data_IF_918908055482
#
_entry.id   IF_918908055482
#
_cell.length_a   1.000
_cell.length_b   1.000
_cell.length_c   1.000
_cell.angle_alpha   90.00
_cell.angle_beta   90.00
_cell.angle_gamma   90.00
#
_symmetry.space_group_name_H-M   'P 1'
#
loop_
_entity.id
_entity.type
_entity.pdbx_description
1 polymer ?
#
# COMPACT_ATOMS: atom_id res chain seq x y z
N UNK A 1 19.50 11.71 -12.40
CA UNK A 1 20.60 11.36 -13.30
C UNK A 1 21.39 12.97 -12.95
N UNK A 2 20.75 14.15 -13.45
CA UNK A 2 22.04 15.55 -13.05
C UNK A 2 21.31 15.87 -11.45
N UNK A 3 20.68 16.09 -11.03
CA UNK A 3 20.24 16.33 -9.36
C UNK A 3 21.14 16.03 -8.55
N UNK A 4 21.79 17.09 -7.72
CA UNK A 4 22.63 17.31 -7.10
C UNK A 4 21.77 17.51 -5.33
N UNK A 5 21.36 16.94 -4.35
CA UNK A 5 20.75 17.13 -3.77
C UNK A 5 21.53 18.23 -2.44
N UNK A 6 21.09 19.38 -2.44
CA UNK A 6 21.65 20.57 -1.09
C UNK A 6 21.18 20.01 0.38
N UNK A 7 20.71 19.15 0.73
CA UNK A 7 20.17 18.09 1.64
C UNK A 7 21.02 17.44 2.59
N UNK A 8 21.43 17.51 3.63
CA UNK A 8 22.52 16.73 4.38
C UNK A 8 21.93 14.80 3.90
N UNK A 9 22.41 13.74 3.87
CA UNK A 9 21.78 12.47 3.54
C UNK A 9 21.80 12.09 4.70
N UNK A 10 21.54 12.05 6.53
CA UNK A 10 21.42 10.87 6.85
C UNK A 10 21.15 9.87 6.64
N UNK A 11 20.48 9.06 5.97
CA UNK A 11 20.30 7.82 5.33
C UNK A 11 20.06 7.40 3.76
N UNK A 12 20.47 6.16 3.57
CA UNK A 12 20.58 5.86 2.53
C UNK A 12 18.76 5.07 2.06
N UNK A 13 18.17 5.76 1.80
CA UNK A 13 16.98 5.75 1.27
C UNK A 13 17.22 4.07 0.33
N UNK A 14 18.11 4.17 -0.72
CA UNK A 14 18.29 2.50 -1.62
C UNK A 14 18.40 1.37 -0.66
N UNK A 15 18.93 1.55 0.54
CA UNK A 15 19.24 0.47 1.58
C UNK A 15 17.93 0.07 2.51
N UNK A 16 17.11 0.95 2.94
CA UNK A 16 16.79 1.43 3.58
C UNK A 16 15.43 0.11 4.04
N UNK A 17 14.95 0.11 3.17
CA UNK A 17 13.75 -1.47 3.10
C UNK A 17 14.33 -2.87 2.04
N UNK A 18 14.19 -3.16 3.04
CA UNK A 18 15.00 -4.95 2.17
C UNK A 18 13.92 -6.43 2.47
N UNK A 19 13.74 -7.30 1.60
CA UNK A 19 13.75 -8.38 1.55
C UNK A 19 13.56 -9.44 3.26
N UNK A 20 14.69 -8.91 3.67
CA UNK A 20 15.75 -9.33 4.60
C UNK A 20 14.75 -8.57 6.32
N UNK A 21 14.65 -7.11 6.05
CA UNK A 21 13.71 -6.86 7.12
C UNK A 21 12.10 -7.40 7.22
N UNK A 22 12.05 -7.34 5.56
CA UNK A 22 10.86 -7.85 6.01
C UNK A 22 10.57 -9.19 6.53
N UNK A 23 11.36 -10.30 6.04
CA UNK A 23 11.37 -11.53 6.42
C UNK A 23 11.40 -11.53 8.13
N UNK A 24 12.34 -10.77 8.16
CA UNK A 24 12.50 -10.67 9.77
C UNK A 24 11.16 -10.50 10.65
N UNK A 25 10.38 -9.67 10.22
CA UNK A 25 9.32 -9.88 10.86
C UNK A 25 8.29 -10.91 10.92
N UNK A 26 8.30 -11.63 9.68
CA UNK A 26 7.56 -12.51 9.60
C UNK A 26 8.00 -13.88 10.39
N UNK A 27 9.61 -14.09 10.50
CA UNK A 27 10.39 -14.92 11.11
C UNK A 27 10.13 -14.96 12.57
N UNK A 28 9.72 -13.81 13.35
CA UNK A 28 9.21 -13.68 14.83
C UNK A 28 8.42 -14.37 15.10
N UNK A 29 7.23 -14.78 13.80
CA UNK A 29 5.64 -15.33 14.20
C UNK A 29 5.64 -16.51 13.78
N UNK A 30 6.36 -16.71 12.27
CA UNK A 30 6.44 -18.62 11.87
C UNK A 30 7.46 -18.81 11.47
N UNK A 31 7.36 -20.04 11.58
CA UNK A 31 8.87 -20.75 10.69
C UNK A 31 8.44 -21.53 9.33
N UNK A 32 7.22 -20.91 9.01
CA UNK A 32 7.52 -21.75 7.71
C UNK A 32 7.45 -21.22 6.58
N UNK A 33 8.05 -20.16 6.32
CA UNK A 33 8.28 -19.25 5.15
C UNK A 33 9.74 -19.00 4.94
N UNK A 34 10.78 -18.63 3.91
CA UNK A 34 12.32 -18.68 3.67
C UNK A 34 12.36 -18.27 2.36
N UNK A 35 13.50 -17.27 2.76
CA UNK A 35 14.08 -16.49 1.16
C UNK A 35 14.50 -17.43 0.31
N UNK A 36 13.82 -17.54 -0.74
CA UNK A 36 14.18 -18.20 -1.84
C UNK A 36 15.06 -17.10 -2.87
N UNK A 37 16.27 -17.51 -3.57
CA UNK A 37 17.04 -16.82 -4.64
C UNK A 37 16.45 -17.22 -6.12
N UNK A 38 15.84 -17.98 -6.07
CA UNK A 38 15.08 -18.19 -7.59
C UNK A 38 15.28 -17.93 -8.54
N UNK A 39 14.98 -16.19 -8.21
CA UNK A 39 14.87 -15.15 -9.25
C UNK A 39 16.28 -14.48 -9.45
N UNK A 40 17.32 -14.79 -9.08
CA UNK A 40 18.71 -14.51 -9.04
C UNK A 40 19.05 -14.18 -10.62
N UNK A 41 19.58 -12.85 -10.74
CA UNK A 41 19.65 -12.17 -11.61
C UNK A 41 18.52 -12.44 -13.25
N UNK A 42 17.26 -12.14 -12.06
CA UNK A 42 15.68 -12.56 -12.61
C UNK A 42 16.04 -13.44 -13.81
N UNK A 43 16.64 -14.41 -13.70
CA UNK A 43 16.46 -15.55 -14.65
C UNK A 43 15.09 -16.07 -14.69
N UNK A 44 14.50 -15.86 -13.82
CA UNK A 44 12.92 -17.05 -13.92
C UNK A 44 11.71 -16.00 -14.35
N UNK A 45 11.25 -14.54 -13.70
CA UNK A 45 10.67 -13.72 -13.87
C UNK A 45 11.20 -12.01 -13.97
N UNK A 46 11.51 -11.58 -14.68
CA UNK A 46 12.45 -10.45 -14.75
C UNK A 46 11.17 -9.04 -14.45
N UNK A 47 10.17 -9.48 -14.09
CA UNK A 47 9.78 -8.25 -13.05
C UNK A 47 9.35 -8.42 -11.46
N UNK A 48 10.20 -9.96 -11.30
CA UNK A 48 9.88 -9.50 -9.72
C UNK A 48 11.56 -9.53 -8.97
N UNK A 49 11.44 -8.73 -7.61
CA UNK A 49 12.54 -9.19 -7.32
C UNK A 49 13.48 -10.27 -7.14
N UNK A 50 14.88 -10.30 -7.16
CA UNK A 50 15.94 -11.34 -7.24
C UNK A 50 15.78 -12.00 -6.02
N UNK A 51 15.17 -11.73 -5.05
CA UNK A 51 14.71 -12.77 -3.56
C UNK A 51 13.13 -12.25 -3.49
N UNK A 52 12.45 -13.37 -3.45
CA UNK A 52 10.84 -13.63 -2.57
C UNK A 52 11.05 -14.69 -1.53
N UNK A 53 10.22 -14.74 -1.15
CA UNK A 53 9.36 -14.89 0.18
C UNK A 53 8.58 -15.64 -0.21
N UNK A 54 8.59 -17.12 -0.12
CA UNK A 54 8.03 -18.93 -0.57
C UNK A 54 7.74 -19.42 1.03
N UNK A 55 7.15 -20.87 0.95
CA UNK A 55 6.84 -21.50 1.78
C UNK A 55 7.89 -22.53 2.17
N UNK A 56 8.67 -22.67 3.18
CA UNK A 56 9.94 -23.30 3.47
C UNK A 56 9.75 -24.59 3.42
N UNK A 57 8.67 -25.34 3.11
CA UNK A 57 8.34 -26.70 1.89
C UNK A 57 8.62 -27.02 0.74
N UNK A 58 8.80 -25.91 0.19
CA UNK A 58 8.68 -25.44 -1.65
C UNK A 58 10.35 -25.73 -1.56
N UNK A 59 10.77 -26.15 -2.70
CA UNK A 59 11.59 -26.22 -3.15
C UNK A 59 12.26 -25.24 -4.37
N UNK A 60 12.77 -24.44 -4.70
CA UNK A 60 13.18 -23.64 -6.09
C UNK A 60 12.94 -24.19 -7.30
N UNK A 61 13.01 -25.67 -7.62
CA UNK A 61 12.54 -26.22 -8.78
C UNK A 61 11.02 -26.43 -8.82
N UNK A 62 10.09 -26.15 -7.91
CA UNK A 62 8.50 -26.25 -7.68
C UNK A 62 8.11 -24.60 -8.16
N UNK A 63 9.17 -23.61 -7.55
CA UNK A 63 8.85 -22.28 -8.33
C UNK A 63 9.24 -22.26 -9.68
N UNK A 64 9.83 -22.51 -9.67
CA UNK A 64 10.07 -22.66 -11.38
C UNK A 64 8.82 -23.23 -12.76
N UNK A 65 8.86 -24.31 -12.19
CA UNK A 65 7.61 -25.26 -12.55
C UNK A 65 6.48 -24.09 -12.68
N UNK A 66 6.40 -23.58 -11.28
CA UNK A 66 4.66 -22.91 -11.18
C UNK A 66 5.32 -21.27 -12.41
N UNK A 67 6.52 -20.75 -11.87
CA UNK A 67 6.73 -19.81 -13.22
C UNK A 67 6.34 -19.81 -14.54
N UNK A 68 7.04 -20.71 -14.90
CA UNK A 68 6.34 -21.69 -16.18
C UNK A 68 4.89 -21.56 -17.09
N UNK A 69 4.15 -21.60 -15.81
CA UNK A 69 2.76 -22.16 -15.63
C UNK A 69 2.20 -20.40 -15.82
N UNK A 70 2.35 -19.69 -15.22
CA UNK A 70 1.82 -18.20 -14.84
C UNK A 70 2.64 -17.03 -15.50
N UNK A 71 1.40 -16.38 -15.98
CA UNK A 71 1.68 -15.13 -16.91
C UNK A 71 2.68 -14.45 -16.85
N UNK A 72 4.32 -14.29 -17.42
CA UNK A 72 5.01 -13.53 -17.21
C UNK A 72 5.92 -13.73 -16.07
N UNK A 73 5.64 -15.33 -15.43
CA UNK A 73 6.56 -15.55 -14.78
C UNK A 73 6.17 -15.29 -13.38
N UNK A 74 5.27 -14.87 -13.31
CA UNK A 74 5.07 -14.21 -11.97
C UNK A 74 4.10 -14.89 -11.11
N UNK A 75 5.12 -16.32 -10.23
CA UNK A 75 4.40 -17.15 -9.60
C UNK A 75 3.80 -16.92 -7.82
N UNK A 76 3.06 -17.27 -7.83
CA UNK A 76 2.73 -17.07 -6.28
C UNK A 76 3.89 -17.01 -5.34
N UNK A 77 3.80 -15.35 -4.94
CA UNK A 77 4.61 -15.13 -3.71
C UNK A 77 4.17 -14.52 -2.41
N UNK A 78 4.76 -14.72 -1.19
CA UNK A 78 4.42 -13.83 -0.03
C UNK A 78 4.24 -12.25 -0.41
N UNK A 79 2.80 -11.85 -0.10
CA UNK A 79 3.02 -10.19 -0.26
C UNK A 79 2.54 -9.39 1.40
N UNK A 80 1.69 -10.76 2.27
CA UNK A 80 2.01 -10.06 3.70
C UNK A 80 1.18 -11.07 4.53
N UNK A 81 1.40 -11.54 5.76
CA UNK A 81 1.50 -12.31 6.45
C UNK A 81 1.01 -11.49 7.67
N UNK A 82 -0.11 -12.28 8.28
CA UNK A 82 -1.38 -11.33 9.31
C UNK A 82 -0.47 -12.61 10.35
N UNK A 83 -0.09 -11.66 11.74
CA UNK A 83 0.07 -12.09 12.63
C UNK A 83 -0.53 -12.62 13.33
N UNK A 84 -1.76 -12.02 13.27
CA UNK A 84 -2.73 -12.27 14.25
C UNK A 84 -3.21 -13.48 14.17
N UNK A 85 -3.84 -14.00 12.80
CA UNK A 85 -4.39 -15.10 12.55
C UNK A 85 -3.67 -15.60 11.55
N UNK A 86 -2.56 -15.77 11.74
CA UNK A 86 -1.55 -16.94 11.30
C UNK A 86 -1.92 -16.73 9.09
N UNK A 87 -2.77 -15.83 8.66
CA UNK A 87 -3.29 -15.90 7.17
C UNK A 87 -1.94 -15.15 6.62
N UNK A 88 -1.99 -16.27 5.24
CA UNK A 88 -0.70 -15.59 4.11
C UNK A 88 -1.88 -14.71 3.18
N UNK A 89 -1.37 -13.78 3.02
CA UNK A 89 -1.69 -13.00 1.50
C UNK A 89 -1.05 -13.45 0.13
N UNK A 90 -0.91 -13.89 -0.88
CA UNK A 90 -0.32 -14.51 -1.91
C UNK A 90 -0.57 -13.48 -3.13
N UNK A 91 0.30 -13.26 -3.98
CA UNK A 91 0.25 -12.31 -4.95
C UNK A 91 0.88 -13.09 -6.39
N UNK A 92 0.19 -13.34 -7.67
CA UNK A 92 0.77 -13.58 -8.55
C UNK A 92 0.16 -12.98 -10.00
N UNK A 93 0.60 -13.56 -10.99
CA UNK A 93 -0.55 -13.45 -12.10
C UNK A 93 -1.23 -14.32 -12.40
N UNK A 94 -2.11 -14.46 -13.49
CA UNK A 94 -2.95 -15.62 -14.13
C UNK A 94 -2.52 -17.05 -14.78
N UNK A 95 -2.87 -17.95 -14.35
CA UNK A 95 -2.56 -19.27 -15.13
C UNK A 95 -2.55 -19.68 -16.39
N UNK A 96 -1.41 -20.19 -16.76
CA UNK A 96 -1.70 -19.96 -18.10
C UNK A 96 -2.43 -21.27 -18.71
N UNK A 97 -3.79 -21.75 -18.11
CA UNK A 97 -4.49 -23.27 -18.72
C UNK A 97 -5.11 -23.19 -20.21
N UNK A 98 -5.48 -22.08 -20.67
CA UNK A 98 -5.64 -21.72 -22.11
C UNK A 98 -7.18 -22.32 -22.22
N UNK A 99 -7.55 -23.10 -23.53
CA UNK A 99 -8.84 -23.91 -24.07
C UNK A 99 -8.50 -24.88 -23.73
N UNK A 100 -6.97 -25.67 -24.10
CA UNK A 100 -6.87 -27.09 -23.91
C UNK A 100 -6.87 -27.63 -22.19
N UNK A 101 -6.90 -26.86 -21.47
CA UNK A 101 -7.41 -26.73 -19.58
C UNK A 101 -5.76 -27.29 -19.36
N UNK A 102 -4.73 -26.77 -19.72
CA UNK A 102 -3.61 -27.59 -18.99
C UNK A 102 -3.27 -27.06 -17.46
N UNK A 103 -2.45 -28.01 -17.30
CA UNK A 103 -2.25 -28.13 -15.32
C UNK A 103 -0.80 -28.24 -15.49
N UNK A 104 -0.89 -27.89 -13.76
CA UNK A 104 1.08 -27.35 -12.92
C UNK A 104 0.98 -28.08 -11.94
N UNK A 105 1.50 -29.17 -12.01
CA UNK A 105 1.53 -30.10 -10.38
C UNK A 105 2.12 -29.24 -9.29
N UNK A 106 3.20 -28.57 -9.75
CA UNK A 106 4.25 -27.47 -9.24
C UNK A 106 3.09 -26.16 -8.41
N UNK A 107 2.64 -25.82 -9.35
CA UNK A 107 1.59 -24.58 -8.78
C UNK A 107 0.65 -25.00 -8.36
N UNK A 108 -0.05 -26.17 -8.64
CA UNK A 108 -1.02 -26.68 -7.39
C UNK A 108 -0.39 -27.17 -6.33
N UNK A 109 0.76 -27.50 -6.03
CA UNK A 109 2.12 -27.90 -5.07
C UNK A 109 2.54 -26.81 -4.03
N UNK A 110 2.80 -26.18 -4.68
CA UNK A 110 3.00 -24.53 -4.16
C UNK A 110 1.59 -23.57 -3.34
N UNK A 111 0.58 -23.48 -4.55
CA UNK A 111 -0.60 -23.05 -3.49
C UNK A 111 -1.34 -24.00 -2.54
N UNK A 112 -1.39 -25.42 -2.70
CA UNK A 112 -1.60 -26.23 -1.32
C UNK A 112 -0.48 -25.61 -0.23
N UNK A 113 0.58 -25.13 -0.35
CA UNK A 113 1.53 -25.43 0.67
C UNK A 113 1.17 -23.69 1.31
N UNK A 114 0.51 -23.22 1.18
CA UNK A 114 0.26 -21.90 1.87
C UNK A 114 -1.31 -22.18 2.45
N UNK A 115 -1.98 -22.94 2.30
CA UNK A 115 -3.14 -23.54 3.13
C UNK A 115 -3.01 -23.53 4.90
N UNK A 116 -3.50 -23.58 5.79
CA UNK A 116 -3.94 -24.01 7.08
C UNK A 116 -4.82 -25.59 6.74
N UNK A 117 -4.47 -26.20 7.70
CA UNK A 117 -4.94 -27.50 8.12
C UNK A 117 -6.56 -27.35 8.36
N UNK A 118 -7.46 -27.99 7.50
CA UNK A 118 -8.85 -28.27 7.66
C UNK A 118 -9.12 -26.82 7.01
N UNK A 119 -8.32 -25.64 6.42
CA UNK A 119 -9.21 -24.61 6.11
C UNK A 119 -9.07 -24.63 4.18
N UNK A 120 -10.29 -24.31 3.46
CA UNK A 120 -10.22 -23.85 1.99
C UNK A 120 -9.47 -22.39 2.05
N UNK A 121 -8.59 -22.13 1.12
CA UNK A 121 -8.04 -20.62 0.86
C UNK A 121 -8.94 -20.14 -0.22
N UNK A 122 -9.34 -18.69 -0.55
CA UNK A 122 -9.44 -17.81 -1.40
C UNK A 122 -8.42 -17.64 -2.77
N UNK A 123 -8.97 -17.78 -3.60
CA UNK A 123 -8.62 -16.67 -4.92
C UNK A 123 -9.60 -15.75 -5.46
N UNK A 124 -8.66 -14.49 -5.34
CA UNK A 124 -9.57 -13.62 -5.44
C UNK A 124 -8.90 -13.03 -6.81
N UNK A 125 -10.03 -13.05 -8.05
CA UNK A 125 -9.43 -12.82 -9.50
C UNK A 125 -9.96 -11.10 -9.38
N UNK A 126 -9.02 -10.37 -9.86
CA UNK A 126 -9.63 -9.31 -10.00
C UNK A 126 -9.97 -8.43 -11.65
N UNK A 127 -10.62 -9.48 -11.79
CA UNK A 127 -10.99 -9.25 -13.67
C UNK A 127 -12.67 -9.64 -13.22
N UNK A 128 -13.27 -9.07 -14.52
CA UNK A 128 -15.01 -9.99 -14.29
C UNK A 128 -14.59 -11.20 -15.02
N UNK A 129 -15.82 -11.53 -14.43
CA UNK A 129 -15.80 -13.69 -15.11
C UNK A 129 -15.72 -13.03 -16.79
N UNK A 130 -16.38 -12.14 -17.71
CA UNK A 130 -15.95 -12.57 -19.19
C UNK A 130 -14.80 -12.04 -19.41
N UNK A 131 -13.69 -10.76 -18.86
CA UNK A 131 -12.85 -10.96 -19.08
C UNK A 131 -11.48 -12.12 -18.69
N UNK A 132 -11.91 -12.58 -17.54
CA UNK A 132 -10.99 -14.16 -17.60
C UNK A 132 -11.25 -15.07 -18.27
N UNK A 133 -12.55 -14.88 -18.42
CA UNK A 133 -13.03 -16.39 -20.23
C UNK A 133 -12.28 -15.56 -21.51
N UNK A 134 -12.69 -14.52 -21.32
CA UNK A 134 -11.51 -14.14 -22.83
C UNK A 134 -9.84 -14.16 -22.64
N UNK A 135 -9.51 -14.10 -21.06
CA UNK A 135 -8.26 -14.47 -20.85
C UNK A 135 -7.66 -16.05 -21.56
N UNK A 136 -8.76 -16.62 -21.13
CA UNK A 136 -8.91 -18.21 -21.64
C UNK A 136 -8.98 -18.58 -22.93
N UNK A 137 -9.61 -17.96 -23.43
CA UNK A 137 -9.19 -18.04 -24.94
C UNK A 137 -8.20 -17.69 -25.60
N UNK A 138 -7.39 -16.80 -24.84
CA UNK A 138 -5.69 -16.56 -24.97
C UNK A 138 -4.64 -16.54 -24.27
N UNK A 139 -5.20 -18.49 -24.26
CA UNK A 139 -4.24 -19.26 -23.53
C UNK A 139 -3.89 -19.31 -22.02
N UNK A 140 -4.09 -17.87 -21.14
CA UNK A 140 -4.22 -17.48 -19.75
C UNK A 140 -5.40 -18.41 -19.22
N UNK A 141 -6.52 -17.79 -18.10
CA UNK A 141 -7.57 -18.39 -17.43
C UNK A 141 -7.30 -18.13 -16.09
N UNK A 142 -7.99 -18.75 -14.90
CA UNK A 142 -8.43 -19.04 -13.96
C UNK A 142 -8.03 -20.80 -13.41
N UNK A 143 -7.70 -20.74 -12.34
CA UNK A 143 -7.38 -22.25 -11.37
C UNK A 143 -8.82 -23.08 -11.45
N UNK A 144 -9.17 -24.11 -12.30
CA UNK A 144 -10.56 -24.73 -12.09
C UNK A 144 -10.44 -25.58 -10.54
N UNK A 145 -11.90 -25.72 -10.58
CA UNK A 145 -11.87 -26.52 -9.03
C UNK A 145 -11.55 -27.60 -8.60
N UNK A 146 -11.42 -28.50 -9.99
CA UNK A 146 -11.42 -29.92 -10.34
C UNK A 146 -10.02 -30.15 -9.99
N UNK A 147 -8.82 -28.71 -9.84
CA UNK A 147 -7.39 -29.48 -9.76
C UNK A 147 -7.25 -28.18 -8.61
N UNK A 148 -7.86 -27.51 -7.98
CA UNK A 148 -7.65 -26.77 -7.01
C UNK A 148 -8.40 -26.95 -6.26
N UNK A 149 -9.44 -27.98 -5.55
CA UNK A 149 -10.29 -28.54 -4.45
C UNK A 149 -10.38 -27.58 -3.60
N UNK A 150 -9.18 -27.01 -2.40
CA UNK A 150 -9.42 -26.40 -1.38
C UNK A 150 -9.17 -24.92 -1.77
N UNK A 151 -9.61 -24.41 -2.68
CA UNK A 151 -9.64 -22.85 -3.23
C UNK A 151 -10.97 -22.47 -3.48
N UNK A 152 -11.79 -21.99 -3.06
CA UNK A 152 -12.73 -20.90 -3.88
C UNK A 152 -12.44 -19.96 -4.51
N UNK A 153 -12.30 -19.92 -5.59
CA UNK A 153 -12.35 -19.22 -6.29
C UNK A 153 -13.45 -17.90 -6.31
N UNK A 154 -13.48 -16.83 -6.66
CA UNK A 154 -14.54 -15.46 -6.11
C UNK A 154 -13.45 -14.15 -6.88
N UNK A 155 -14.80 -13.26 -7.58
CA UNK A 155 -14.32 -12.36 -9.07
C UNK A 155 -14.96 -11.30 -8.19
N UNK A 156 -13.56 -10.19 -8.14
CA UNK A 156 -13.43 -8.65 -7.17
C UNK A 156 -12.87 -7.48 -8.52
N UNK A 157 -14.08 -7.68 -9.16
CA UNK A 157 -13.31 -6.59 -10.87
C UNK A 157 -12.83 -5.35 -10.18
N UNK A 158 -12.03 -5.02 -10.27
CA UNK A 158 -11.70 -3.52 -10.46
C UNK A 158 -11.08 -3.15 -11.91
N UNK A 159 -11.40 -2.15 -11.93
CA UNK A 159 -11.06 -1.05 -13.61
C UNK A 159 -9.66 -0.99 -14.21
N UNK A 160 -9.22 -1.01 -15.20
CA UNK A 160 -7.82 -0.98 -15.78
C UNK A 160 -7.80 -0.20 -17.05
N UNK A 161 -5.99 0.40 -16.53
CA UNK A 161 -5.61 1.34 -17.87
C UNK A 161 -6.42 2.05 -18.45
N UNK A 162 -7.33 2.32 -19.64
CA UNK A 162 -7.66 3.19 -20.71
C UNK A 162 -8.88 3.60 -19.58
N UNK A 163 -9.40 2.77 -19.44
CA UNK A 163 -10.83 3.63 -18.45
C UNK A 163 -10.91 4.07 -17.37
N UNK A 164 -9.66 4.19 -16.47
CA UNK A 164 -8.73 4.79 -15.21
C UNK A 164 -8.45 5.96 -16.16
N UNK A 165 -7.84 6.23 -17.15
CA UNK A 165 -7.34 7.51 -17.66
C UNK A 165 -8.23 7.94 -17.91
N UNK A 166 -9.68 7.77 -18.81
CA UNK A 166 -10.72 8.32 -19.27
C UNK A 166 -11.23 8.67 -17.53
N UNK A 167 -11.28 8.21 -16.90
CA UNK A 167 -11.84 8.83 -15.55
C UNK A 167 -11.17 9.60 -15.15
N UNK A 168 -9.91 9.52 -14.85
CA UNK A 168 -8.80 10.26 -14.53
C UNK A 168 -8.79 12.08 -15.26
N UNK A 169 -9.22 11.99 -16.75
CA UNK A 169 -9.29 12.82 -17.50
C UNK A 169 -10.38 13.83 -17.66
N UNK A 170 -11.80 13.23 -17.00
CA UNK A 170 -13.29 13.62 -16.92
C UNK A 170 -13.24 14.54 -15.17
N UNK A 171 -12.31 14.01 -14.35
CA UNK A 171 -12.36 14.66 -13.12
C UNK A 171 -11.58 15.71 -13.44
N UNK A 172 -10.58 15.63 -14.12
CA UNK A 172 -9.55 16.76 -13.99
C UNK A 172 -10.09 17.85 -14.57
N UNK A 173 -10.75 17.81 -15.87
CA UNK A 173 -11.45 18.55 -16.61
C UNK A 173 -12.60 19.19 -15.91
N UNK A 174 -13.49 18.42 -15.13
CA UNK A 174 -14.60 18.78 -14.88
C UNK A 174 -13.75 19.53 -13.19
N UNK A 175 -12.93 19.58 -12.59
CA UNK A 175 -12.64 19.90 -11.43
C UNK A 175 -11.64 21.58 -11.56
N UNK A 176 -11.17 21.78 -13.04
CA UNK A 176 -10.78 23.08 -13.29
C UNK A 176 -11.83 23.92 -13.96
N UNK A 177 -13.01 23.43 -14.27
CA UNK A 177 -13.84 24.69 -14.87
C UNK A 177 -14.71 25.33 -13.85
N UNK A 178 -14.33 26.15 -13.37
CA UNK A 178 -15.38 26.77 -12.07
C UNK A 178 -16.37 27.75 -12.67
N UNK A 179 -16.43 27.88 -13.94
CA UNK A 179 -17.71 28.73 -14.48
C UNK A 179 -18.99 27.85 -14.39
N UNK A 180 -19.05 26.39 -13.77
CA UNK A 180 -20.43 25.34 -14.09
C UNK A 180 -20.94 25.70 -13.03
N UNK A 181 -22.20 25.52 -13.27
CA UNK A 181 -23.47 25.31 -12.02
C UNK A 181 -23.14 23.94 -11.43
N UNK A 182 -23.32 24.11 -9.96
CA UNK A 182 -23.64 23.59 -9.33
C UNK A 182 -23.88 21.49 -9.78
N UNK A 183 -25.13 21.92 -10.22
CA UNK A 183 -25.76 20.46 -10.96
C UNK A 183 -25.15 19.83 -12.18
N UNK A 184 -24.23 20.90 -12.78
CA UNK A 184 -23.62 20.34 -13.83
C UNK A 184 -21.96 19.76 -13.59
N UNK A 185 -21.71 20.59 -12.26
CA UNK A 185 -20.44 20.31 -11.52
C UNK A 185 -20.65 18.48 -11.26
N UNK A 186 -21.60 18.32 -10.10
CA UNK A 186 -21.98 17.02 -9.75
C UNK A 186 -22.23 16.07 -10.77
N UNK A 187 -22.83 16.15 -12.36
CA UNK A 187 -23.10 15.10 -12.88
C UNK A 187 -21.70 15.07 -13.55
N UNK A 188 -21.01 16.33 -13.98
CA UNK A 188 -19.33 15.96 -13.99
C UNK A 188 -18.52 15.33 -13.53
N UNK A 189 -18.86 15.28 -12.37
CA UNK A 189 -18.27 14.46 -11.32
C UNK A 189 -18.35 12.60 -11.53
N UNK A 190 -20.02 12.72 -11.47
CA UNK A 190 -20.52 11.08 -11.30
C UNK A 190 -20.27 10.77 -12.97
N UNK A 191 -20.05 11.17 -14.09
CA UNK A 191 -19.50 10.78 -15.73
C UNK A 191 -18.53 10.70 -15.71
N UNK A 192 -17.40 11.05 -14.93
CA UNK A 192 -16.35 10.86 -14.31
C UNK A 192 -15.82 9.24 -14.47
N UNK A 193 -17.13 8.55 -13.12
CA UNK A 193 -16.68 7.20 -12.83
C UNK A 193 -15.52 7.47 -11.61
N UNK A 194 -14.88 8.43 -11.38
CA UNK A 194 -13.67 8.39 -10.18
C UNK A 194 -13.61 8.05 -9.01
N UNK A 195 -14.34 8.36 -8.48
CA UNK A 195 -15.44 7.70 -6.65
C UNK A 195 -16.17 6.37 -7.18
N UNK A 196 -16.56 6.16 -8.26
CA UNK A 196 -16.89 4.50 -8.12
C UNK A 196 -15.49 3.48 -8.45
N UNK A 197 -15.08 3.98 -8.94
CA UNK A 197 -13.63 3.38 -9.24
C UNK A 197 -12.79 3.02 -7.69
N UNK A 198 -12.78 4.28 -7.04
CA UNK A 198 -12.61 4.35 -5.45
C UNK A 198 -13.12 3.34 -4.73
N UNK A 199 -14.49 3.86 -4.51
CA UNK A 199 -15.46 2.68 -4.13
C UNK A 199 -15.18 1.42 -4.15
N UNK A 200 -14.92 0.84 -5.52
CA UNK A 200 -14.94 -0.91 -5.91
C UNK A 200 -13.31 -1.35 -5.28
N UNK A 201 -12.48 -0.14 -5.64
CA UNK A 201 -11.18 -0.45 -5.06
C UNK A 201 -11.27 -0.71 -3.54
N UNK A 202 -11.49 -0.05 -3.03
CA UNK A 202 -11.63 -0.25 -1.61
C UNK A 202 -12.63 -1.32 -1.08
N UNK A 203 -14.07 -1.41 -2.03
CA UNK A 203 -14.58 -3.02 -1.33
C UNK A 203 -14.08 -4.18 -1.72
N UNK A 204 -12.96 -4.39 -2.50
CA UNK A 204 -12.22 -5.08 -2.73
C UNK A 204 -11.14 -5.42 -1.63
N UNK A 205 -10.05 -4.43 -1.01
CA UNK A 205 -9.33 -4.23 -0.17
C UNK A 205 -9.79 -4.38 1.17
N UNK A 206 -11.17 -4.09 1.58
CA UNK A 206 -11.91 -4.63 2.55
C UNK A 206 -12.01 -6.36 2.45
N UNK A 207 -12.86 -6.64 1.52
CA UNK A 207 -13.09 -8.31 1.45
C UNK A 207 -11.81 -8.88 1.41
N UNK A 208 -10.67 -8.75 0.68
CA UNK A 208 -8.82 -9.33 0.97
C UNK A 208 -9.05 -9.49 2.45
N UNK A 209 -8.98 -7.89 3.19
CA UNK A 209 -9.00 -7.82 4.59
C UNK A 209 -9.54 -8.41 5.32
N UNK A 210 -10.96 -8.80 5.52
CA UNK A 210 -11.85 -9.95 5.52
C UNK A 210 -11.47 -11.16 5.71
N UNK A 211 -10.98 -11.79 4.44
CA UNK A 211 -10.98 -13.17 4.71
C UNK A 211 -9.94 -13.14 5.58
N UNK A 212 -8.99 -12.24 5.32
CA UNK A 212 -7.47 -12.45 6.05
C UNK A 212 -7.78 -12.46 7.72
N UNK A 213 -8.15 -11.74 8.38
CA UNK A 213 -8.54 -10.83 9.50
C UNK A 213 -9.61 -11.91 11.05
N UNK A 214 -11.39 -11.95 9.38
CA UNK A 214 -12.08 -12.47 10.10
C UNK A 214 -12.53 -13.66 9.67
N UNK A 215 -12.22 -14.21 8.79
CA UNK A 215 -12.81 -15.59 8.17
C UNK A 215 -11.70 -16.40 8.25
N UNK A 216 -10.30 -15.62 9.15
CA UNK A 216 -9.05 -16.50 8.94
C UNK A 216 -8.73 -17.56 7.77
N UNK A 217 -8.38 -16.91 6.69
CA UNK A 217 -8.38 -18.10 5.30
C UNK A 217 -7.14 -17.52 4.91
N UNK A 218 -6.37 -17.79 3.98
CA UNK A 218 -5.36 -17.22 2.99
C UNK A 218 -5.71 -17.26 1.54
N UNK A 219 -5.33 -16.14 1.76
CA UNK A 219 -6.08 -15.62 -0.08
C UNK A 219 -4.73 -15.28 -0.49
N UNK A 220 -5.16 -15.61 -2.01
CA UNK A 220 -4.31 -15.53 -3.04
C UNK A 220 -4.86 -14.45 -4.19
N UNK A 221 -4.39 -13.11 -4.54
CA UNK A 221 -4.99 -12.12 -5.02
C UNK A 221 -3.93 -12.08 -6.07
N UNK A 222 -4.82 -12.22 -7.87
CA UNK A 222 -4.12 -12.26 -9.08
C UNK A 222 -5.32 -11.20 -9.75
N UNK A 223 -4.71 -10.99 -10.81
CA UNK A 223 -5.35 -10.11 -12.17
C UNK A 223 -4.77 -10.77 -13.32
N UNK A 224 -4.49 -10.51 -14.41
CA UNK A 224 -3.65 -10.56 -15.60
C UNK A 224 -2.60 -10.76 -15.61
N UNK A 225 -1.77 -9.75 -15.87
CA UNK A 225 -0.46 -9.55 -15.17
C UNK A 225 -0.01 -9.77 -14.03
N UNK A 226 -0.90 -9.30 -13.14
CA UNK A 226 -0.59 -8.72 -11.29
C UNK A 226 0.33 -8.03 -10.93
N UNK A 227 0.39 -6.89 -12.06
CA UNK A 227 0.77 -5.94 -11.89
C UNK A 227 0.23 -4.56 -11.77
N UNK A 228 -0.69 -4.91 -11.29
CA UNK A 228 -1.67 -3.49 -11.66
C UNK A 228 -2.27 -3.75 -10.15
N UNK A 229 -4.22 -3.42 -10.27
CA UNK A 229 -5.30 -4.05 -9.54
C UNK A 229 -4.64 -4.96 -8.49
N UNK A 230 -3.61 -5.98 -8.76
CA UNK A 230 -3.31 -6.85 -7.57
C UNK A 230 -2.27 -6.37 -6.48
N UNK A 231 -1.71 -5.41 -7.24
CA UNK A 231 -0.57 -4.64 -6.21
C UNK A 231 -1.51 -3.35 -5.70
N UNK A 232 -2.15 -3.12 -5.96
CA UNK A 232 -3.30 -2.53 -5.43
C UNK A 232 -4.91 -2.88 -4.28
N UNK A 233 -5.06 -3.91 -4.94
CA UNK A 233 -5.64 -4.82 -3.74
C UNK A 233 -4.67 -5.51 -2.66
N UNK A 234 -3.72 -5.95 -2.79
CA UNK A 234 -2.58 -6.11 -1.71
C UNK A 234 -2.29 -4.91 -0.53
N UNK A 235 -1.96 -3.94 -1.40
CA UNK A 235 -1.50 -2.90 -0.35
C UNK A 235 -2.19 -2.16 0.61
N UNK A 236 -3.63 -2.03 -0.13
CA UNK A 236 -4.36 -1.58 0.77
C UNK A 236 -5.36 -2.13 1.89
N UNK A 237 -5.28 -3.87 1.38
CA UNK A 237 -5.64 -4.52 2.55
C UNK A 237 -4.52 -4.73 3.81
N UNK A 238 -3.07 -4.41 3.41
CA UNK A 238 -1.90 -4.04 4.22
C UNK A 238 -2.09 -3.04 5.47
N UNK A 239 -2.52 -1.82 4.53
CA UNK A 239 -3.35 -0.39 5.19
C UNK A 239 -4.01 -0.82 6.57
N UNK A 240 -5.10 -1.51 5.89
CA UNK A 240 -6.38 -1.89 6.73
C UNK A 240 -6.02 -2.31 7.80
N UNK A 241 -5.03 -3.62 7.94
CA UNK A 241 -4.62 -4.75 8.21
C UNK A 241 -3.71 -4.29 9.46
N UNK A 242 -2.89 -3.96 9.22
CA UNK A 242 -1.47 -3.74 9.50
C UNK A 242 -1.21 -2.25 10.20
N UNK A 243 -0.81 -2.33 11.52
CA UNK A 243 -0.59 -0.50 12.16
C UNK A 243 0.92 0.04 11.33
N UNK A 244 1.68 -1.38 11.60
CA UNK A 244 3.00 -0.60 10.84
C UNK A 244 2.45 0.18 9.55
N UNK A 245 2.12 -0.58 8.69
CA UNK A 245 1.74 0.42 7.18
C UNK A 245 1.32 1.64 7.33
N UNK A 246 0.78 2.35 8.14
CA UNK A 246 -0.37 4.06 8.92
C UNK A 246 1.06 4.87 9.66
N UNK A 247 2.42 3.98 9.90
CA UNK A 247 3.59 4.53 10.24
C UNK A 247 4.22 5.30 8.92
N UNK A 248 5.34 6.02 8.97
CA UNK A 248 5.66 7.09 7.91
C UNK A 248 6.93 5.69 7.39
N UNK A 249 8.04 5.48 8.35
CA UNK A 249 8.33 4.36 7.34
C UNK A 249 7.55 2.49 6.96
N UNK A 250 7.08 2.91 7.55
CA UNK A 250 5.81 0.97 7.07
C UNK A 250 5.26 1.24 5.76
N UNK A 251 4.92 2.81 5.93
CA UNK A 251 4.30 3.35 4.00
C UNK A 251 5.47 2.84 3.32
N UNK A 252 6.49 3.57 3.30
CA UNK A 252 7.58 3.41 2.78
C UNK A 252 7.81 2.32 2.19
N UNK A 253 7.78 1.61 3.02
CA UNK A 253 7.80 -0.01 2.98
C UNK A 253 7.02 -0.79 2.07
N UNK A 254 5.92 -0.72 2.55
CA UNK A 254 5.17 -0.84 1.66
C UNK A 254 4.88 -0.35 0.61
N UNK A 255 5.21 0.37 0.18
CA UNK A 255 5.52 0.96 -1.36
C UNK A 255 6.52 0.21 -1.99
N UNK A 256 8.28 0.08 -1.54
CA UNK A 256 9.20 -0.56 -1.86
C UNK A 256 8.73 -2.05 -2.00
N UNK A 257 7.75 -2.82 -1.00
CA UNK A 257 7.72 -3.69 -1.60
C UNK A 257 6.91 -4.23 -2.32
N UNK A 258 5.16 -3.33 -2.42
CA UNK A 258 3.95 -3.87 -3.07
C UNK A 258 4.15 -3.19 -4.51
N UNK A 259 4.59 -2.22 -4.61
CA UNK A 259 5.09 -1.61 -6.08
C UNK A 259 6.52 -1.55 -6.68
N UNK A 260 7.61 -1.11 -5.86
CA UNK A 260 8.85 -0.76 -6.24
C UNK A 260 8.98 -2.10 -6.52
N UNK A 261 9.19 -3.24 -6.22
CA UNK A 261 10.13 -4.55 -6.01
C UNK A 261 9.32 -5.32 -6.67
N UNK A 262 8.13 -5.57 -6.46
CA UNK A 262 7.05 -5.89 -7.13
C UNK A 262 6.58 -5.97 -8.46
N UNK A 263 7.36 -4.74 -9.06
CA UNK A 263 7.54 -4.34 -10.92
C UNK A 263 5.78 -3.57 -11.17
N UNK A 264 5.63 -2.60 -10.61
CA UNK A 264 4.79 -2.00 -10.98
C UNK A 264 5.49 -1.32 -11.68
N UNK A 265 4.87 -0.91 -13.32
CA UNK A 265 5.60 -0.08 -14.48
C UNK A 265 5.50 1.21 -14.66
N UNK A 266 6.03 1.72 -13.43
CA UNK A 266 6.01 3.23 -13.06
C UNK A 266 6.32 4.01 -14.39
N UNK A 267 7.38 3.47 -15.05
CA UNK A 267 7.57 4.52 -16.45
C UNK A 267 6.79 4.28 -17.37
N UNK A 268 5.56 3.28 -17.89
CA UNK A 268 5.15 3.22 -18.91
C UNK A 268 3.91 3.79 -18.45
N UNK A 269 3.41 3.42 -16.88
CA UNK A 269 2.30 4.08 -15.97
C UNK A 269 1.94 5.26 -16.02
N UNK A 270 2.39 6.17 -15.55
CA UNK A 270 3.44 7.59 -15.69
C UNK A 270 3.55 8.52 -16.46
N UNK A 271 3.96 7.68 -17.34
CA UNK A 271 4.34 8.33 -18.86
C UNK A 271 4.45 10.38 -18.74
N UNK A 272 2.44 10.23 -18.88
CA UNK A 272 1.79 11.20 -19.14
C UNK A 272 0.77 11.61 -18.06
N UNK A 273 0.76 13.08 -17.67
CA UNK A 273 -0.50 12.94 -15.99
C UNK A 273 -1.80 13.33 -17.10
N UNK A 274 -2.46 13.60 -15.75
CA UNK A 274 -4.32 13.81 -16.61
C UNK A 274 -4.57 15.07 -17.65
N UNK A 275 -3.65 15.63 -18.11
CA UNK A 275 -3.85 16.95 -18.92
C UNK A 275 -3.26 16.30 -19.92
N UNK A 276 -2.29 15.20 -20.00
CA UNK A 276 -2.18 14.87 -21.42
C UNK A 276 -2.81 14.82 -22.99
N UNK A 277 -2.61 15.06 -24.14
CA UNK A 277 -4.09 15.20 -25.15
C UNK A 277 -4.44 14.11 -25.35
N UNK A 278 -5.79 13.29 -25.75
CA UNK A 278 -6.08 11.96 -26.07
C UNK A 278 -5.10 11.50 -26.89
N UNK A 279 -4.94 12.51 -28.06
CA UNK A 279 -3.40 11.70 -28.98
C UNK A 279 -2.22 11.27 -28.54
N UNK A 280 -1.73 11.81 -27.36
CA UNK A 280 -0.32 11.14 -26.68
C UNK A 280 -0.74 10.16 -25.95
N UNK A 281 -1.61 9.99 -25.82
CA UNK A 281 -1.84 8.54 -24.65
C UNK A 281 -2.11 6.74 -25.16
N UNK A 282 -1.26 6.03 -24.59
CA UNK A 282 -1.38 4.92 -24.82
C UNK A 282 -2.52 3.86 -24.00
N UNK A 283 -2.47 2.54 -24.67
CA UNK A 283 -3.37 1.64 -23.46
C UNK A 283 -2.21 1.40 -22.32
N UNK A 284 -0.85 1.47 -22.18
CA UNK A 284 -0.36 1.30 -20.96
C UNK A 284 -0.30 2.18 -20.11
N UNK A 285 -0.54 3.38 -20.42
CA UNK A 285 -0.23 4.51 -19.12
C UNK A 285 -2.05 4.17 -18.40
N UNK A 286 -1.82 4.43 -16.81
CA UNK A 286 -2.64 4.13 -16.17
C UNK A 286 -2.25 4.61 -14.43
N UNK A 287 -3.66 5.27 -13.86
CA UNK A 287 -3.24 6.34 -13.06
C UNK A 287 -3.33 5.41 -11.60
N UNK A 288 -3.02 3.74 -11.72
CA UNK A 288 -3.08 3.10 -10.88
C UNK A 288 -2.52 3.19 -9.47
N UNK A 289 -1.73 3.79 -9.48
CA UNK A 289 -0.55 4.40 -8.05
C UNK A 289 -1.07 5.53 -8.05
N UNK A 290 -1.78 6.21 -8.51
CA UNK A 290 -3.32 7.42 -7.67
C UNK A 290 -4.35 6.95 -7.05
N UNK A 291 -4.89 6.21 -7.52
CA UNK A 291 -6.02 5.24 -6.91
C UNK A 291 -5.70 4.94 -5.36
N UNK A 292 -4.26 4.19 -5.76
CA UNK A 292 -3.89 3.72 -4.36
C UNK A 292 -4.15 4.71 -3.34
N UNK A 293 -3.00 5.93 -3.71
CA UNK A 293 -2.90 7.12 -2.76
C UNK A 293 -4.26 7.57 -2.62
N UNK A 294 -4.99 7.68 -3.37
CA UNK A 294 -6.32 8.40 -3.37
C UNK A 294 -7.43 7.67 -2.77
N UNK A 295 -7.40 5.89 -2.81
CA UNK A 295 -7.62 5.37 -1.03
C UNK A 295 -6.95 5.45 -0.25
N UNK A 296 -5.78 5.48 -0.15
CA UNK A 296 -5.36 5.89 1.32
C UNK A 296 -5.84 7.28 1.83
N UNK A 297 -5.80 8.00 1.15
CA UNK A 297 -6.48 9.66 1.38
C UNK A 297 -8.04 8.97 1.97
N UNK A 298 -8.95 8.54 1.24
CA UNK A 298 -10.02 7.93 1.88
C UNK A 298 -10.04 7.57 3.35
N UNK A 299 -9.31 6.12 3.54
CA UNK A 299 -8.48 5.62 4.72
C UNK A 299 -8.18 6.75 6.33
N UNK A 300 -7.35 7.63 5.40
CA UNK A 300 -6.79 8.47 5.99
C UNK A 300 -7.93 9.86 7.04
N UNK A 301 -8.60 10.07 5.86
CA UNK A 301 -10.07 10.74 6.11
C UNK A 301 -10.80 10.44 7.38
N UNK A 302 -11.35 9.11 7.46
CA UNK A 302 -12.08 8.46 8.30
C UNK A 302 -11.46 7.83 9.73
N UNK A 303 -10.07 7.99 9.90
CA UNK A 303 -9.05 7.28 10.71
C UNK A 303 -7.73 8.56 10.85
N UNK A 304 -8.68 10.07 10.88
CA UNK A 304 -7.44 10.95 10.87
C UNK A 304 -6.01 11.04 12.29
N UNK A 305 -6.36 10.40 12.93
CA UNK A 305 -5.56 9.98 14.17
C UNK A 305 -5.07 8.41 13.78
N UNK A 306 -4.83 7.99 12.69
CA UNK A 306 -4.06 6.09 12.93
C UNK A 306 -3.01 6.18 11.77
N UNK A 307 -2.91 7.57 11.19
CA UNK A 307 -1.81 7.37 10.15
C UNK A 307 -0.71 8.91 10.83
N UNK A 308 0.38 8.24 10.77
CA UNK A 308 1.82 8.62 11.22
C UNK A 308 1.86 10.39 9.98
N UNK A 309 1.89 9.41 9.19
CA UNK A 309 2.64 11.17 7.66
C UNK A 309 0.80 11.95 7.75
N UNK A 310 0.62 12.81 6.91
CA UNK A 310 -0.37 13.82 6.80
C UNK A 310 -0.53 13.69 5.18
N UNK A 311 -1.57 13.82 4.52
CA UNK A 311 -2.02 14.10 3.43
C UNK A 311 -1.06 14.75 2.69
N UNK A 312 -0.28 15.62 2.61
CA UNK A 312 0.68 16.48 1.76
C UNK A 312 2.17 15.01 1.82
N UNK A 313 2.18 13.90 2.05
CA UNK A 313 2.97 13.07 2.11
C UNK A 313 2.70 12.17 0.52
N UNK A 314 1.14 11.84 0.87
CA UNK A 314 0.33 11.48 -0.24
C UNK A 314 0.42 12.26 -1.49
N UNK A 315 0.36 13.30 -1.20
CA UNK A 315 0.34 14.48 -2.46
C UNK A 315 1.83 14.28 -3.08
N UNK A 316 2.66 14.57 -2.14
CA UNK A 316 4.45 13.89 -2.78
C UNK A 316 5.05 12.79 -3.33
N UNK A 317 4.29 11.85 -2.88
CA UNK A 317 4.42 10.43 -3.52
C UNK A 317 3.69 10.46 -5.20
N UNK A 318 2.43 11.01 -4.93
CA UNK A 318 1.63 11.25 -6.42
C UNK A 318 2.89 12.35 -7.27
N UNK A 319 3.23 13.24 -6.92
CA UNK A 319 4.07 14.15 -7.69
C UNK A 319 5.31 13.80 -8.65
N UNK A 320 6.09 12.64 -7.28
CA UNK A 320 7.32 12.21 -7.98
C UNK A 320 7.15 10.79 -8.27
N UNK A 321 5.68 10.24 -8.49
CA UNK A 321 5.22 9.15 -9.23
C UNK A 321 5.90 9.88 -10.90
N UNK A 322 5.17 10.92 -11.17
CA UNK A 322 4.92 11.19 -12.44
C UNK A 322 6.20 12.75 -12.93
N UNK A 323 6.73 13.22 -12.08
CA UNK A 323 8.11 14.22 -12.27
C UNK A 323 8.67 14.17 -11.12
N UNK A 324 10.48 13.55 -10.84
CA UNK A 324 11.07 13.34 -9.81
C UNK A 324 12.72 13.96 -10.22
N UNK A 325 13.11 14.59 -9.14
CA UNK A 325 14.32 14.90 -8.93
C UNK A 325 15.11 13.62 -8.67
N UNK A 326 14.38 12.38 -8.22
CA UNK A 326 14.86 11.30 -7.29
C UNK A 326 14.65 10.10 -8.32
N UNK A 327 15.46 9.15 -7.61
CA UNK A 327 15.42 7.90 -8.81
C UNK A 327 14.29 6.75 -8.33
N UNK A 328 13.65 6.70 -7.45
CA UNK A 328 12.40 6.41 -6.50
C UNK A 328 11.54 5.23 -7.71
N UNK A 329 10.81 6.58 -8.50
CA UNK A 329 9.65 5.88 -9.06
C UNK A 329 10.31 5.46 -10.82
N UNK A 330 11.72 5.80 -10.64
CA UNK A 330 12.02 5.56 -12.09
C UNK A 330 12.02 4.02 -12.90
N UNK A 331 11.98 3.66 -14.03
CA UNK A 331 11.76 2.13 -14.82
C UNK A 331 10.61 1.60 -14.71
N UNK A 332 10.52 0.53 -14.98
CA UNK A 332 9.58 -0.89 -14.83
C UNK A 332 9.68 -1.82 -13.62
N UNK A 333 10.86 -2.14 -13.73
CA UNK A 333 10.96 -3.39 -12.61
C UNK A 333 12.09 -3.66 -12.39
N UNK A 334 12.68 -4.37 -10.79
CA UNK A 334 13.76 -4.22 -10.24
C UNK A 334 15.13 -4.23 -11.25
N UNK A 335 14.76 -5.48 -12.12
CA UNK A 335 15.75 -5.57 -13.57
C UNK A 335 16.14 -4.50 -14.40
N UNK A 336 15.39 -3.61 -14.79
CA UNK A 336 16.01 -2.02 -15.02
C UNK A 336 16.13 -1.14 -14.55
N UNK A 337 15.71 -0.95 -13.24
CA UNK A 337 16.51 -0.60 -12.52
C UNK A 337 18.03 -0.70 -11.55
N UNK A 338 18.18 -2.41 -11.62
CA UNK A 338 19.80 -2.55 -11.75
C UNK A 338 20.49 -2.43 -12.94
N UNK A 339 20.02 -2.73 -14.16
CA UNK A 339 20.58 -2.49 -15.59
C UNK A 339 20.74 -0.75 -15.52
N UNK A 340 20.00 -0.06 -15.35
CA UNK A 340 20.28 1.64 -15.10
C UNK A 340 21.11 1.72 -14.16
N UNK A 341 21.63 1.36 -13.17
CA UNK A 341 22.02 1.56 -12.19
C UNK A 341 22.03 2.65 -11.17
N UNK A 342 20.46 2.80 -10.88
CA UNK A 342 19.62 3.46 -10.24
C UNK A 342 20.32 4.33 -8.68
N UNK A 343 20.42 2.95 -8.14
CA UNK A 343 21.16 3.13 -6.89
C UNK A 343 22.91 4.06 -6.81
N UNK A 344 23.31 4.05 -7.96
CA UNK A 344 24.70 4.89 -7.70
C UNK A 344 24.48 6.31 -8.99
N UNK A 345 23.61 6.57 -9.64
CA UNK A 345 22.90 7.67 -10.36
C UNK A 345 22.27 8.40 -10.25
N UNK A 346 21.83 8.54 -8.94
CA UNK A 346 20.17 9.04 -8.51
C UNK A 346 20.50 8.70 -6.97
N UNK A 347 19.84 9.81 -6.67
CA UNK A 347 19.22 9.87 -4.97
C UNK A 347 17.77 9.43 -4.87
N UNK A 348 17.96 8.50 -3.27
CA UNK A 348 16.38 7.60 -3.37
C UNK A 348 15.69 9.40 -2.95
N UNK A 349 14.18 8.96 -3.14
CA UNK A 349 13.45 10.21 -2.45
C UNK A 349 13.37 9.37 -1.04
N UNK A 350 13.44 8.42 -0.11
CA UNK A 350 13.51 8.35 0.84
C UNK A 350 14.65 8.81 1.68
N UNK A 351 15.78 9.28 1.33
CA UNK A 351 16.84 9.76 1.88
C UNK A 351 16.21 11.44 1.66
N UNK A 352 15.14 11.90 1.25
CA UNK A 352 14.49 13.16 1.36
C UNK A 352 13.44 13.27 2.50
N UNK A 353 12.94 12.10 2.35
CA UNK A 353 11.34 12.07 3.22
C UNK A 353 12.27 12.15 4.46
N UNK A 354 12.67 11.34 4.72
CA UNK A 354 13.44 10.82 6.18
C UNK A 354 14.52 11.73 6.44
N UNK A 355 14.58 13.07 6.12
CA UNK A 355 15.80 14.22 6.74
C UNK A 355 14.68 14.71 8.06
N UNK A 356 15.04 15.24 8.62
CA UNK A 356 14.48 16.25 9.63
C UNK A 356 13.50 17.05 9.55
N UNK A 357 13.33 17.65 8.85
CA UNK A 357 12.61 19.04 7.89
C UNK A 357 11.25 18.02 7.43
N UNK A 358 11.83 17.29 6.64
CA UNK A 358 11.13 16.79 5.49
C UNK A 358 9.56 15.99 6.82
N UNK A 359 10.79 15.15 7.53
CA UNK A 359 9.46 14.41 8.76
C UNK A 359 8.67 15.59 9.12
N UNK A 360 8.96 16.28 10.02
CA UNK A 360 8.71 17.58 10.42
C UNK A 360 7.40 17.89 10.13
N UNK A 361 7.32 18.22 8.71
CA UNK A 361 6.46 18.54 7.48
C UNK A 361 5.51 17.97 7.28
N UNK A 362 5.84 16.43 7.22
CA UNK A 362 5.04 15.46 6.68
C UNK A 362 4.30 14.60 8.11
N UNK A 363 4.50 14.94 9.13
CA UNK A 363 4.41 14.05 10.14
C UNK A 363 2.61 15.13 10.50
N UNK A 364 2.01 14.35 10.91
CA UNK A 364 0.34 14.64 11.60
C UNK A 364 0.75 14.28 13.01
N UNK A 365 0.17 15.91 13.37
CA UNK A 365 0.15 15.88 14.70
C UNK A 365 -0.76 15.41 15.43
N UNK A 366 -1.64 14.82 14.87
CA UNK A 366 -2.96 13.77 15.29
C UNK A 366 -2.78 12.50 15.60
N UNK A 367 -1.65 12.17 14.94
CA UNK A 367 -1.22 10.92 14.87
C UNK A 367 -1.43 10.24 16.40
N UNK A 368 -1.79 9.02 16.58
CA UNK A 368 -1.93 8.35 17.72
C UNK A 368 -1.63 6.93 17.66
N UNK A 369 -1.27 5.91 18.21
CA UNK A 369 -0.52 4.52 17.21
C UNK A 369 -1.72 3.66 17.72
N UNK A 370 -2.79 3.53 16.66
CA UNK A 370 -3.80 2.47 16.56
C UNK A 370 -3.69 1.39 16.13
N UNK A 371 -3.57 0.29 17.35
CA UNK A 371 -2.93 -1.00 16.85
C UNK A 371 -3.85 -2.01 16.41
N UNK A 372 -5.03 -1.32 16.07
CA UNK A 372 -6.34 -2.05 15.85
C UNK A 372 -6.21 -2.08 13.90
N UNK A 373 -6.95 -3.52 13.51
CA UNK A 373 -7.21 -3.13 12.12
C UNK A 373 -8.71 -1.92 11.90
N UNK A 374 -8.54 -1.37 11.11
CA UNK A 374 -8.98 0.11 10.71
C UNK A 374 -9.97 -0.42 9.51
N UNK A 375 -11.41 -0.71 9.92
CA UNK A 375 -12.53 -0.46 8.39
C UNK A 375 -12.86 0.57 8.31
N UNK A 376 -12.71 0.90 7.24
CA UNK A 376 -12.96 2.41 6.11
C UNK A 376 -14.48 1.65 5.85
N UNK A 377 -15.30 2.59 6.00
CA UNK A 377 -17.06 2.72 5.24
C UNK A 377 -16.44 2.92 3.72
N UNK A 378 -17.13 1.91 3.14
CA UNK A 378 -17.25 1.88 1.10
C UNK A 378 -18.32 2.63 0.86
N UNK A 379 -19.41 2.94 1.82
CA UNK A 379 -20.45 3.54 1.37
C UNK A 379 -20.78 4.76 0.86
N UNK A 380 -21.12 4.67 -0.38
CA UNK A 380 -21.00 6.05 -1.34
C UNK A 380 -20.86 7.29 -0.89
N UNK A 381 -21.83 7.57 0.42
CA UNK A 381 -21.89 8.84 1.02
C UNK A 381 -20.12 9.52 1.83
N UNK A 382 -19.53 8.01 2.23
CA UNK A 382 -18.44 8.23 2.84
C UNK A 382 -16.72 8.33 2.11
N UNK A 383 -17.08 8.43 0.36
CA UNK A 383 -16.46 8.88 -0.10
C UNK A 383 -16.56 9.86 -0.91
N UNK A 384 -15.36 10.76 -0.94
CA UNK A 384 -15.29 11.94 -1.42
C UNK A 384 -14.41 12.02 -2.55
N UNK A 385 -14.17 13.47 -3.44
CA UNK A 385 -13.44 13.81 -4.33
C UNK A 385 -11.98 14.14 -3.14
N UNK A 386 -11.02 13.88 -3.65
CA UNK A 386 -9.77 14.24 -2.64
C UNK A 386 -9.19 16.02 -3.34
N UNK A 387 -9.87 16.65 -2.48
CA UNK A 387 -9.85 18.33 -2.48
C UNK A 387 -8.26 19.25 -2.87
N UNK A 388 -7.48 18.44 -1.66
CA UNK A 388 -6.09 18.88 -1.99
C UNK A 388 -5.14 18.93 -3.09
N UNK A 389 -5.69 17.40 -3.85
CA UNK A 389 -5.54 16.94 -4.68
C UNK A 389 -5.98 17.60 -5.81
N UNK A 390 -7.24 17.76 -6.50
CA UNK A 390 -8.20 17.67 -8.04
C UNK A 390 -8.12 19.22 -7.38
N UNK A 391 -8.56 19.94 -6.55
CA UNK A 391 -8.91 20.70 -6.41
C UNK A 391 -8.08 22.15 -5.87
N UNK A 392 -6.98 21.66 -6.10
CA UNK A 392 -5.52 22.45 -5.11
C UNK A 392 -5.48 24.41 -5.66
N UNK A 393 -5.76 24.05 -7.55
CA UNK A 393 -5.42 25.58 -8.14
C UNK A 393 -6.99 25.92 -8.25
N UNK A 394 -8.00 25.78 -7.52
CA UNK A 394 -9.36 26.38 -7.60
C UNK A 394 -10.08 27.10 -6.28
N UNK A 395 -9.39 25.95 -5.03
CA UNK A 395 -9.53 26.39 -3.93
C UNK A 395 -8.28 26.83 -3.11
N UNK A 396 -8.66 28.45 -2.30
CA UNK A 396 -7.70 28.57 -1.26
C UNK A 396 -7.32 28.04 -0.18
N UNK A 397 -6.11 27.22 -0.21
CA UNK A 397 -5.65 26.14 0.85
C UNK A 397 -5.35 26.89 2.06
N UNK A 398 -5.15 28.52 2.30
CA UNK A 398 -4.61 29.01 3.50
C UNK A 398 -5.14 29.03 4.42
N UNK A 399 -6.78 28.36 4.36
CA UNK A 399 -7.76 28.35 5.54
C UNK A 399 -7.46 26.93 6.30
N UNK A 400 -7.63 26.35 5.48
CA UNK A 400 -7.10 24.99 6.05
C UNK A 400 -5.87 24.69 6.42
N UNK A 401 -4.71 25.33 5.84
CA UNK A 401 -2.91 25.34 6.71
C UNK A 401 -3.58 26.11 7.47
N UNK A 402 -4.00 27.58 7.75
CA UNK A 402 -3.66 27.72 9.35
C UNK A 402 -4.45 26.94 10.37
N UNK A 403 -5.60 26.30 10.10
CA UNK A 403 -6.29 25.44 10.88
C UNK A 403 -5.39 24.13 11.18
N UNK A 404 -4.33 23.76 10.67
CA UNK A 404 -3.42 22.78 11.00
C UNK A 404 -2.42 23.89 11.68
N UNK A 405 -2.23 24.41 11.61
CA UNK A 405 -0.94 25.30 12.33
C UNK A 405 -1.10 25.44 13.58
N UNK A 406 -2.93 26.25 13.89
CA UNK A 406 -3.50 26.15 14.93
C UNK A 406 -3.34 24.81 15.82
N UNK A 407 -3.80 23.90 14.98
CA UNK A 407 -3.60 22.34 15.88
C UNK A 407 -2.02 21.74 16.24
N UNK A 408 -1.06 22.08 15.31
CA UNK A 408 -0.11 21.64 15.86
C UNK A 408 0.68 22.79 17.29
N UNK A 409 0.41 23.94 17.21
CA UNK A 409 0.24 25.08 18.38
C UNK A 409 -0.35 24.62 19.73
N UNK A 410 -1.99 24.24 19.59
CA UNK A 410 -2.66 23.19 20.56
C UNK A 410 -1.83 21.99 21.23
N UNK A 411 -1.49 21.16 19.69
CA UNK A 411 -0.41 19.96 20.46
C UNK A 411 0.61 20.20 21.57
N UNK A 412 1.17 21.14 20.90
CA UNK A 412 2.44 21.62 21.42
C UNK A 412 2.74 22.22 22.63
N UNK A 413 1.33 22.89 23.19
CA UNK A 413 0.85 23.09 24.25
C UNK A 413 0.56 22.09 25.05
N UNK A 414 -0.41 21.31 24.71
CA UNK A 414 -0.85 20.26 25.22
C UNK A 414 0.41 19.35 25.59
N UNK A 415 1.68 19.04 25.08
CA UNK A 415 2.91 18.42 25.55
C UNK A 415 3.53 19.42 26.41
N UNK A 416 3.69 20.02 26.45
CA UNK A 416 4.46 21.27 27.11
C UNK A 416 3.84 21.27 29.02
N UNK A 417 2.19 21.39 28.91
CA UNK A 417 1.36 21.21 30.34
C UNK A 417 1.59 20.06 30.88
N UNK A 418 1.52 18.97 30.03
CA UNK A 418 1.58 17.34 30.26
C UNK A 418 2.87 17.09 31.43
N UNK A 419 4.28 17.77 30.73
CA UNK A 419 5.28 17.49 30.72
C UNK A 419 5.80 18.58 32.03
N UNK A 420 4.58 19.49 32.45
CA UNK A 420 4.20 20.48 33.65
C UNK A 420 4.11 19.79 35.05
N UNK A 421 3.02 19.52 34.00
CA UNK A 421 2.06 18.29 35.43
C UNK A 421 3.02 17.37 35.72
N UNK A 422 3.27 16.54 34.95
CA UNK A 422 4.61 15.30 35.51
C UNK A 422 5.39 15.98 36.67
N UNK A 423 6.68 16.81 36.04
CA UNK A 423 7.43 17.55 37.08
C UNK A 423 6.41 18.17 38.54
N UNK A 424 5.50 18.53 38.27
CA UNK A 424 5.12 19.47 39.35
C UNK A 424 4.57 18.20 40.70
N UNK A 425 4.08 17.14 40.17
CA UNK A 425 3.75 15.80 40.65
C UNK A 425 4.87 15.11 41.01
N UNK A 426 5.66 14.89 40.46
CA UNK A 426 6.76 14.17 41.32
C UNK A 426 7.53 15.33 42.20
N UNK A 427 7.96 16.63 42.14
CA UNK A 427 7.99 17.57 43.27
C UNK A 427 7.16 17.61 44.24
N UNK A 428 5.96 17.28 43.97
CA UNK A 428 4.83 17.49 45.12
C UNK A 428 5.01 15.90 46.26
N UNK A 429 4.96 14.88 45.83
CA UNK A 429 5.61 13.60 45.97
C UNK A 429 7.28 13.69 46.99
N UNK A 430 8.06 14.24 46.07
CA UNK A 430 9.32 14.83 47.44
C UNK A 430 9.21 15.16 48.76
N UNK A 431 8.37 16.62 48.17
CA UNK A 431 8.34 17.64 49.21
C UNK A 431 6.93 16.33 50.12
N UNK A 432 5.96 15.73 49.76
CA UNK A 432 5.19 15.12 50.50
C UNK A 432 6.06 14.40 51.47
N UNK A 433 6.96 13.69 50.91
CA UNK A 433 8.14 12.81 51.98
C UNK A 433 9.29 13.51 52.48
N UNK A 434 9.67 14.56 51.79
CA UNK A 434 10.69 15.56 52.89
C UNK A 434 9.32 15.91 54.42
N UNK A 435 8.53 16.47 53.97
CA UNK A 435 7.41 16.77 55.37
C UNK A 435 6.97 15.55 55.77
N UNK A 436 7.02 14.45 55.49
CA UNK A 436 6.86 13.40 56.67
C UNK A 436 8.07 13.15 57.19
N UNK A 437 9.24 13.01 56.99
CA UNK A 437 10.18 12.85 57.55
C UNK A 437 10.32 13.68 58.54
N UNK A 438 10.15 15.23 58.24
CA UNK A 438 10.78 16.27 59.43
C UNK A 438 9.48 16.35 60.28
N UNK A 439 8.05 15.75 60.64
CA UNK A 439 7.19 15.41 61.20
C UNK A 439 6.04 16.62 60.65
N UNK A 440 5.88 16.94 59.78
CA UNK A 440 5.15 18.46 59.75
C UNK A 440 3.70 17.82 59.10
N UNK A 441 3.90 16.58 58.18
CA UNK A 441 2.96 15.68 57.72
C UNK A 441 2.93 14.79 58.34
N UNK A 442 1.84 14.06 59.06
CA UNK A 442 1.40 12.69 58.99
C UNK A 442 1.47 11.54 57.76
N UNK A 443 2.23 10.38 58.17
CA UNK A 443 2.29 9.21 56.78
C UNK A 443 0.58 9.09 56.47
N UNK A 444 0.19 9.20 55.23
CA UNK A 444 -1.16 8.65 55.30
C UNK A 444 -1.31 7.38 55.33
N UNK A 445 -0.63 6.42 55.23
CA UNK A 445 -0.68 5.18 55.77
C UNK A 445 -0.42 4.91 57.48
N UNK A 446 -0.37 5.90 57.94
CA UNK A 446 -0.64 5.54 59.54
C UNK A 446 -2.03 5.86 59.92
N UNK A 447 -2.96 6.35 59.09
CA UNK A 447 -4.32 6.87 59.38
C UNK A 447 -5.56 5.83 59.10
N UNK A 448 -4.71 3.80 59.03
CA UNK A 448 -5.36 2.73 58.39
C UNK A 448 -5.01 1.67 59.56
N UNK A 449 -4.33 1.87 60.84
CA UNK A 449 -4.40 1.43 61.82
C UNK A 449 -5.33 1.94 63.22
#
# INVERSE_FOLDING_TARGET
>A
FFYNPSFVIMEDGWSAFTTEQDFAKIKLVSDDWRISLVNKDFSVCSTYPEQVIVPKRIEDSVLMASASFRQLGRFPVLSYFHKKAKTALMRCSQPMVGTTMRRCNGDEELLKSVLMCGKKGFIIDTRTQNVAQLSKTKGGGCEPEVHYPMWTRLHKPIERHTALLESLSKVVEASTDTGVSMDKWLSRLEASGWLSHIKSVLSCACFVAQCLDQDERTVVVHGSEGTDATLLACSLAQVILDPDCRTMRGFQALVEREWLRAGHPFRLRCQHGGFAPPSVRTKDQSPTFLIFLDCVFQIHQQFACSFEFNEQFLIMLFEHSYCSSFGTFLANSMKERKELKLPQKTYSLWSYVNSPDMLAELTNPMYDHNNQVIWPSVAPQSIVLWPALFLRWVYDQKPLKEAWDTILEIRNRDKELRSKAIRLRRQLLELEDEAIVQGVLQDSLSLLE
#
